data_IF_138647660434
#
_entry.id   IF_138647660434
#
_cell.length_a   1.000
_cell.length_b   1.000
_cell.length_c   1.000
_cell.angle_alpha   90.00
_cell.angle_beta   90.00
_cell.angle_gamma   90.00
#
_symmetry.space_group_name_H-M   'P 1'
#
loop_
_entity.id
_entity.type
_entity.pdbx_description
1 polymer ?
#
# COMPACT_ATOMS: atom_id res chain seq x y z
N UNK A 1 -12.84 -13.20 4.56
CA UNK A 1 -11.55 -12.71 4.15
C UNK A 1 -11.98 -11.63 3.42
N UNK A 2 -10.32 -10.77 3.28
CA UNK A 2 -10.45 -9.44 2.39
C UNK A 2 -9.03 -10.04 1.45
N UNK A 3 -9.13 -8.95 0.18
CA UNK A 3 -8.12 -8.84 -1.03
C UNK A 3 -6.84 -8.10 -0.36
N UNK A 4 -5.47 -9.05 0.32
CA UNK A 4 -4.50 -8.68 1.01
C UNK A 4 -3.82 -8.25 -0.12
N UNK A 5 -3.15 -7.28 0.09
CA UNK A 5 -2.06 -6.73 -0.57
C UNK A 5 -0.76 -5.91 -0.19
N UNK A 6 0.06 -5.69 -1.13
CA UNK A 6 1.15 -4.87 -0.69
C UNK A 6 1.15 -3.06 -0.56
N UNK A 7 1.60 -2.30 0.07
CA UNK A 7 2.50 -1.59 -1.05
C UNK A 7 3.39 -0.80 -0.14
N UNK A 8 4.59 -0.27 -0.69
CA UNK A 8 5.87 -0.15 -1.46
C UNK A 8 6.15 0.71 -1.74
N UNK A 9 7.08 1.92 -0.35
CA UNK A 9 7.37 3.01 -1.36
C UNK A 9 8.86 2.95 -1.34
N UNK A 10 9.40 4.11 -2.24
CA UNK A 10 10.86 3.42 -2.84
C UNK A 10 11.60 4.93 -2.85
N UNK A 11 12.50 5.40 -2.04
CA UNK A 11 13.48 7.02 -2.51
C UNK A 11 14.72 6.66 -2.25
N UNK A 12 15.34 6.72 -3.00
CA UNK A 12 17.38 6.82 -3.03
C UNK A 12 17.98 5.66 -3.27
N UNK A 13 16.75 4.09 -3.82
CA UNK A 13 16.68 2.73 -3.90
C UNK A 13 16.56 2.21 -2.41
N UNK A 14 16.13 3.04 -1.89
CA UNK A 14 15.64 2.55 -0.27
C UNK A 14 14.19 1.90 -0.23
N UNK A 15 14.00 1.16 0.18
CA UNK A 15 12.38 0.27 0.56
C UNK A 15 12.31 1.15 1.93
N UNK A 16 11.90 2.46 1.94
CA UNK A 16 11.59 2.78 3.36
C UNK A 16 9.96 2.32 3.85
N UNK A 17 8.98 2.29 2.86
CA UNK A 17 7.84 1.24 3.39
C UNK A 17 7.79 0.29 2.32
N UNK A 18 6.81 -1.05 3.48
CA UNK A 18 6.53 -2.45 2.70
C UNK A 18 5.62 -3.02 3.81
N UNK A 19 4.02 -1.73 3.36
CA UNK A 19 3.23 -2.42 4.02
C UNK A 19 1.87 -3.04 3.86
N UNK A 20 2.40 -4.26 4.90
CA UNK A 20 1.31 -5.26 4.38
C UNK A 20 -0.19 -4.62 5.09
N UNK A 21 -1.38 -4.89 3.76
CA UNK A 21 -2.94 -4.13 4.06
C UNK A 21 -3.45 -5.84 3.88
N UNK A 22 -4.77 -5.64 4.46
CA UNK A 22 -5.36 -6.96 5.16
C UNK A 22 -6.56 -6.71 3.87
N UNK A 23 -7.20 -5.63 3.82
CA UNK A 23 -8.56 -5.80 3.38
C UNK A 23 -8.51 -5.15 1.86
N UNK A 24 -9.46 -5.21 0.47
CA UNK A 24 -9.98 -4.60 -0.06
C UNK A 24 -8.61 -4.33 -1.33
N UNK A 25 -7.57 -4.95 -1.42
CA UNK A 25 -6.30 -4.56 -2.18
C UNK A 25 -6.88 -4.14 -3.78
N UNK A 26 -7.85 -4.04 -4.35
CA UNK A 26 -8.61 -4.23 -5.61
C UNK A 26 -7.94 -2.89 -6.00
N UNK A 27 -7.18 -2.50 -7.31
CA UNK A 27 -7.17 -1.17 -8.14
C UNK A 27 -7.85 -0.35 -7.89
N UNK A 28 -9.23 -0.44 -7.89
CA UNK A 28 -10.81 0.08 -7.41
C UNK A 28 -10.32 0.73 -6.28
N UNK A 29 -9.90 0.29 -5.18
CA UNK A 29 -10.05 0.50 -4.01
C UNK A 29 -8.63 1.37 -3.65
N UNK A 30 -7.70 0.15 -3.51
CA UNK A 30 -6.17 0.60 -2.51
C UNK A 30 -5.58 1.09 -3.83
N UNK A 31 -5.12 0.50 -5.01
CA UNK A 31 -5.07 1.69 -6.57
C UNK A 31 -5.35 2.95 -6.25
N UNK A 32 -6.76 2.64 -6.42
CA UNK A 32 -7.21 3.83 -6.90
C UNK A 32 -7.30 5.25 -5.69
N UNK A 33 -7.09 5.02 -4.32
CA UNK A 33 -6.48 5.80 -2.91
C UNK A 33 -5.35 5.93 -3.28
N UNK A 34 -4.25 5.34 -3.76
CA UNK A 34 -2.82 5.79 -4.26
C UNK A 34 -2.45 6.95 -5.13
N UNK A 35 -3.05 6.78 -6.47
CA UNK A 35 -3.98 7.53 -7.86
C UNK A 35 -4.19 9.06 -7.02
N UNK A 36 -5.20 9.01 -6.33
CA UNK A 36 -5.71 10.39 -5.44
C UNK A 36 -4.64 10.96 -4.17
N UNK A 37 -3.73 9.93 -3.82
CA UNK A 37 -2.93 10.49 -2.67
C UNK A 37 -1.77 10.92 -4.05
N UNK A 38 -1.00 10.17 -4.86
CA UNK A 38 0.38 10.72 -5.75
C UNK A 38 -0.23 11.35 -6.83
N UNK A 39 -1.41 11.90 -7.00
CA UNK A 39 -1.68 12.62 -8.05
C UNK A 39 -1.82 14.56 -7.66
N UNK A 40 -1.17 14.59 -5.79
CA UNK A 40 -1.12 15.58 -5.02
C UNK A 40 0.25 16.05 -5.12
N UNK A 41 1.06 17.04 -5.53
CA UNK A 41 2.84 17.23 -5.45
C UNK A 41 2.65 17.85 -4.27
N UNK A 42 1.88 18.24 -3.52
CA UNK A 42 2.20 18.65 -1.70
C UNK A 42 2.55 17.66 -1.37
N UNK A 43 1.62 16.68 -1.48
CA UNK A 43 1.55 15.00 -0.64
C UNK A 43 2.82 14.56 -0.78
N UNK A 44 3.23 14.28 -2.05
CA UNK A 44 4.27 13.72 -2.76
C UNK A 44 5.52 14.47 -1.86
N UNK A 45 5.88 16.42 -2.24
CA UNK A 45 6.75 16.94 -1.87
C UNK A 45 7.13 16.48 -0.32
N UNK A 46 5.73 16.23 0.40
CA UNK A 46 6.10 16.18 1.80
C UNK A 46 6.12 14.38 2.20
N UNK A 47 5.33 13.58 1.20
CA UNK A 47 6.00 12.57 1.54
C UNK A 47 7.65 12.29 1.63
N UNK A 48 8.15 12.51 0.64
CA UNK A 48 9.90 12.68 0.23
C UNK A 48 10.48 13.15 1.23
N UNK A 49 9.87 14.10 1.93
CA UNK A 49 10.68 14.65 3.44
C UNK A 49 10.39 13.94 4.68
N UNK A 50 9.05 13.35 4.63
CA UNK A 50 8.92 12.59 5.58
C UNK A 50 9.50 11.05 5.52
N UNK A 51 9.74 10.20 4.94
CA UNK A 51 10.34 8.96 4.95
C UNK A 51 11.81 9.15 5.67
N UNK A 52 12.85 9.99 5.14
CA UNK A 52 14.00 9.74 6.28
C UNK A 52 13.49 9.82 7.69
N UNK A 53 12.34 10.25 8.35
CA UNK A 53 11.80 10.41 9.46
C UNK A 53 11.33 8.96 9.97
N UNK A 54 11.33 7.87 9.40
CA UNK A 54 10.47 6.68 9.71
C UNK A 54 11.50 5.41 10.18
N UNK A 55 11.20 4.80 11.14
CA UNK A 55 11.98 3.59 11.44
C UNK A 55 11.44 2.38 11.46
N UNK A 56 12.15 1.39 11.81
CA UNK A 56 11.24 -0.27 12.08
C UNK A 56 12.04 -0.02 13.45
N UNK A 57 10.81 -0.47 14.57
CA UNK A 57 10.76 -0.64 15.70
C UNK A 57 11.50 -2.23 16.01
N UNK A 58 12.41 -2.27 17.05
CA UNK A 58 12.80 -3.41 17.50
C UNK A 58 11.35 -4.16 18.93
N UNK A 59 11.30 -5.48 18.68
CA UNK A 59 10.34 -6.35 19.12
C UNK A 59 9.94 -5.46 20.92
N UNK A 60 10.96 -4.98 21.61
CA UNK A 60 11.06 -4.32 23.03
C UNK A 60 10.33 -3.29 22.92
N UNK A 61 10.51 -2.72 21.74
CA UNK A 61 10.54 -1.09 21.91
C UNK A 61 8.60 -1.27 21.06
N UNK A 62 8.44 -2.01 20.04
CA UNK A 62 7.11 -2.11 19.87
C UNK A 62 6.18 -2.45 21.01
N UNK A 63 6.27 -3.76 21.90
CA UNK A 63 5.48 -3.33 22.77
C UNK A 63 5.13 -2.24 24.11
N UNK A 64 6.52 -1.96 24.11
CA UNK A 64 6.40 0.07 24.86
C UNK A 64 5.28 0.30 24.51
N UNK A 65 5.28 0.61 22.85
CA UNK A 65 5.16 1.64 22.25
C UNK A 65 2.66 1.27 22.14
N UNK A 66 3.22 -0.18 21.99
CA UNK A 66 1.32 -0.90 22.03
C UNK A 66 1.04 -0.59 24.17
N UNK A 67 1.80 -0.51 24.87
CA UNK A 67 1.49 -0.15 26.08
C UNK A 67 1.47 1.48 26.39
N UNK A 68 2.08 2.04 25.86
CA UNK A 68 1.94 3.53 25.95
C UNK A 68 0.59 4.16 24.99
N UNK A 69 0.23 3.24 24.02
CA UNK A 69 -0.61 3.46 23.32
C UNK A 69 -1.96 2.62 23.26
N UNK A 70 -1.95 1.91 24.51
CA UNK A 70 -3.49 0.58 24.85
C UNK A 70 -4.84 1.33 25.07
N UNK A 71 -4.70 2.79 25.44
CA UNK A 71 -5.97 3.14 25.61
C UNK A 71 -6.18 3.89 24.17
N UNK A 72 -5.35 4.75 23.33
CA UNK A 72 -5.85 5.18 22.37
C UNK A 72 -6.21 4.02 21.25
N UNK A 73 -5.35 2.69 21.00
CA UNK A 73 -5.18 1.82 19.96
C UNK A 73 -6.77 1.19 20.15
N UNK A 74 -7.61 0.97 21.31
CA UNK A 74 -8.73 0.24 21.49
C UNK A 74 -9.97 0.89 20.37
N UNK A 75 -9.67 2.54 20.12
CA UNK A 75 -9.93 3.02 18.84
C UNK A 75 -9.90 2.26 17.60
N UNK A 76 -8.71 1.97 17.09
CA UNK A 76 -8.37 1.40 16.18
C UNK A 76 -9.37 -0.22 15.99
N UNK A 77 -8.57 -0.55 17.13
CA UNK A 77 -9.49 -2.32 17.36
C UNK A 77 -10.65 -2.02 17.39
N UNK A 78 -11.56 -1.03 17.44
CA UNK A 78 -13.24 -1.27 17.50
C UNK A 78 -13.07 -1.68 16.23
N UNK A 79 -13.82 -2.81 15.39
CA UNK A 79 -13.84 -3.28 13.78
C UNK A 79 -15.16 -3.13 13.67
N UNK A 80 -15.99 -2.82 14.36
CA UNK A 80 -17.61 -3.27 14.03
C UNK A 80 -18.41 -2.09 13.74
N UNK A 81 -18.61 -2.03 12.19
CA UNK A 81 -19.82 -1.37 11.32
C UNK A 81 -20.97 -1.74 12.36
N UNK A 82 -21.33 -0.25 13.16
CA UNK A 82 -22.40 -0.90 13.83
C UNK A 82 -23.57 -0.45 13.22
N UNK A 83 -24.57 -0.87 13.04
CA UNK A 83 -26.08 -0.55 12.84
C UNK A 83 -26.09 0.60 14.25
N UNK A 84 -26.34 1.60 13.57
CA UNK A 84 -27.25 3.18 14.69
C UNK A 84 -28.23 2.59 14.58
N UNK A 85 -29.41 3.78 15.69
CA UNK A 85 -30.64 3.37 15.63
C UNK A 85 -31.28 3.23 14.62
N UNK A 86 -31.17 3.30 13.47
CA UNK A 86 -32.07 3.76 12.27
C UNK A 86 -31.61 2.46 11.47
N UNK A 87 -30.52 1.76 11.83
CA UNK A 87 -30.18 0.80 11.02
C UNK A 87 -29.10 0.96 9.41
N UNK A 88 -28.28 2.07 9.95
CA UNK A 88 -26.97 2.52 8.92
C UNK A 88 -25.96 2.31 9.84
N UNK A 89 -25.32 1.74 8.85
CA UNK A 89 -23.80 1.38 8.94
C UNK A 89 -22.71 2.33 9.50
N UNK A 90 -22.68 2.35 11.16
CA UNK A 90 -21.36 3.41 11.16
C UNK A 90 -20.39 2.75 11.78
N UNK A 91 -19.23 3.69 10.96
CA UNK A 91 -17.70 3.22 10.60
C UNK A 91 -17.02 3.74 12.21
N UNK A 92 -16.20 3.28 12.44
CA UNK A 92 -15.15 3.79 13.72
C UNK A 92 -14.27 5.26 12.62
N UNK A 93 -14.18 6.12 13.82
CA UNK A 93 -13.01 7.16 13.15
C UNK A 93 -12.15 7.08 12.62
N UNK A 94 -11.22 5.37 12.59
CA UNK A 94 -10.20 5.44 11.83
C UNK A 94 -10.30 4.72 10.81
N UNK A 95 -11.64 3.58 10.83
CA UNK A 95 -12.42 3.64 8.99
C UNK A 95 -12.67 5.02 8.36
N UNK A 96 -13.48 6.01 9.04
CA UNK A 96 -13.62 6.84 8.06
C UNK A 96 -12.39 7.56 7.66
N UNK A 97 -11.27 7.52 8.40
CA UNK A 97 -10.14 8.36 8.44
C UNK A 97 -9.35 7.35 7.15
N UNK A 98 -9.03 6.11 7.31
CA UNK A 98 -8.77 5.65 6.15
C UNK A 98 -9.12 5.77 4.88
N UNK A 99 -10.48 6.00 4.86
CA UNK A 99 -11.20 6.23 3.49
C UNK A 99 -10.58 7.35 3.09
N UNK A 100 -10.44 8.70 3.77
CA UNK A 100 -10.49 10.23 2.97
C UNK A 100 -8.88 10.24 4.76
N UNK A 101 -7.89 9.66 4.25
CA UNK A 101 -7.29 9.99 4.92
C UNK A 101 -6.33 11.35 4.94
N UNK A 102 -6.29 12.25 4.16
CA UNK A 102 -6.31 13.77 3.99
C UNK A 102 -7.36 14.46 4.27
N UNK A 103 -8.82 14.64 4.18
CA UNK A 103 -10.07 14.96 4.92
C UNK A 103 -9.94 15.04 6.59
N UNK A 104 -9.33 13.62 6.67
CA UNK A 104 -9.51 13.38 8.25
C UNK A 104 -8.30 13.40 8.90
N UNK A 105 -7.29 13.81 8.49
CA UNK A 105 -5.74 13.76 9.10
C UNK A 105 -5.89 14.69 10.22
N UNK A 106 -5.56 14.27 11.50
CA UNK A 106 -5.06 14.77 12.80
C UNK A 106 -4.02 14.16 13.37
N UNK A 107 -2.99 15.38 14.07
CA UNK A 107 -1.74 14.65 14.56
C UNK A 107 -1.69 13.64 15.59
N UNK A 108 -3.35 13.50 16.57
CA UNK A 108 -3.49 13.08 17.81
C UNK A 108 -3.68 11.23 16.81
N UNK A 109 -3.87 11.20 15.83
CA UNK A 109 -4.11 9.74 15.01
C UNK A 109 -2.53 9.08 15.16
N UNK A 110 -1.34 9.72 15.39
CA UNK A 110 -0.09 8.93 15.51
C UNK A 110 -0.21 8.26 16.94
N UNK A 111 -1.22 8.96 18.37
CA UNK A 111 -0.91 8.63 19.68
C UNK A 111 -1.35 7.38 19.12
N UNK A 112 -2.29 6.51 18.35
CA UNK A 112 -3.06 5.45 18.46
C UNK A 112 -2.10 4.29 17.40
N UNK A 113 -1.07 4.90 16.96
CA UNK A 113 0.06 3.98 16.20
C UNK A 113 -0.43 3.09 14.92
N UNK A 114 -1.43 3.93 14.01
CA UNK A 114 -2.13 3.40 13.18
C UNK A 114 -1.13 2.81 11.99
N UNK A 115 0.68 3.30 11.57
CA UNK A 115 1.77 3.29 11.11
C UNK A 115 1.86 1.81 11.29
N UNK A 116 1.89 0.96 12.45
CA UNK A 116 2.13 0.01 12.76
C UNK A 116 0.54 -1.18 12.43
N UNK A 117 -0.14 -0.78 12.01
CA UNK A 117 -1.62 -1.38 11.79
C UNK A 117 -2.04 -1.69 10.33
N UNK A 118 -1.83 -3.20 10.77
CA UNK A 118 -2.28 -3.73 9.05
C UNK A 118 -2.98 -3.47 7.93
N UNK A 119 -4.29 -2.61 8.45
CA UNK A 119 -5.60 -1.54 7.99
C UNK A 119 -5.00 -0.82 7.54
N UNK A 120 -4.04 0.07 7.78
CA UNK A 120 -3.58 1.54 7.62
C UNK A 120 -3.27 1.38 6.06
N UNK A 121 -3.05 0.39 5.28
CA UNK A 121 -2.45 0.42 4.01
C UNK A 121 -1.78 1.61 3.33
N UNK A 122 -2.92 2.50 2.12
CA UNK A 122 -1.73 3.45 1.58
C UNK A 122 -1.88 4.42 2.29
N UNK A 123 -2.82 4.27 3.71
CA UNK A 123 -3.09 5.63 4.05
C UNK A 123 -1.87 6.12 4.99
N UNK A 124 -0.67 5.06 4.74
CA UNK A 124 0.59 5.16 5.47
C UNK A 124 1.42 6.22 5.12
N UNK A 125 1.12 6.69 3.25
CA UNK A 125 1.69 7.50 3.10
C UNK A 125 1.18 8.91 3.65
N UNK A 126 0.11 9.09 3.77
CA UNK A 126 -0.34 10.17 4.59
C UNK A 126 0.40 10.17 6.04
N UNK A 127 0.11 9.10 6.38
CA UNK A 127 0.91 9.23 8.11
C UNK A 127 2.55 9.56 8.41
N UNK A 128 3.29 9.47 7.03
CA UNK A 128 4.80 9.88 6.82
C UNK A 128 4.63 11.24 6.18
N UNK A 129 4.11 11.39 5.39
CA UNK A 129 3.81 13.00 4.85
C UNK A 129 3.14 14.02 5.30
N UNK A 130 2.49 14.10 6.60
CA UNK A 130 1.80 14.41 7.45
C UNK A 130 2.34 14.74 9.35
N UNK A 131 3.04 13.65 9.59
CA UNK A 131 3.07 13.10 10.34
C UNK A 131 4.53 12.82 11.07
N UNK A 132 5.45 12.20 10.02
CA UNK A 132 6.94 12.11 10.79
C UNK A 132 7.57 13.15 10.54
N UNK A 133 8.67 13.27 11.61
CA UNK A 133 9.73 14.27 11.98
C UNK A 133 10.77 13.84 12.33
N UNK A 134 11.68 14.71 12.37
CA UNK A 134 12.98 14.46 13.65
C UNK A 134 12.52 14.35 14.82
N UNK A 135 11.92 15.21 15.53
CA UNK A 135 11.42 15.15 16.53
C UNK A 135 10.16 14.27 17.36
N UNK A 136 9.41 13.69 15.82
CA UNK A 136 8.12 12.49 16.09
C UNK A 136 8.78 11.37 14.91
N UNK A 137 9.52 10.47 15.03
CA UNK A 137 10.07 9.39 13.93
C UNK A 137 8.54 8.57 14.09
N UNK A 138 8.41 8.66 12.53
CA UNK A 138 7.47 7.46 12.73
C UNK A 138 7.70 5.99 12.36
N UNK A 139 7.09 5.16 13.53
CA UNK A 139 7.57 3.93 13.48
C UNK A 139 6.60 2.82 12.82
N UNK A 140 7.26 2.62 11.58
CA UNK A 140 6.91 1.13 10.63
C UNK A 140 6.76 -0.28 10.65
N UNK A 141 6.49 -1.23 10.23
CA UNK A 141 6.54 -2.46 10.19
C UNK A 141 6.40 -2.80 8.55
N UNK A 142 7.54 -2.92 8.14
CA UNK A 142 7.73 -3.83 6.92
C UNK A 142 7.90 -5.24 6.95
N UNK A 143 7.25 -5.45 5.41
CA UNK A 143 6.98 -7.11 5.28
C UNK A 143 6.85 -7.34 3.68
N UNK A 144 8.09 -7.16 3.69
CA UNK A 144 8.60 -7.05 1.96
C UNK A 144 8.18 -8.28 1.20
N UNK A 145 8.61 -9.33 2.15
CA UNK A 145 8.51 -11.10 1.76
C UNK A 145 7.52 -11.16 1.77
N UNK A 146 6.39 -10.22 2.15
CA UNK A 146 4.76 -10.82 2.06
C UNK A 146 4.02 -10.65 -0.21
N UNK A 147 5.14 -10.02 -0.33
CA UNK A 147 5.08 -10.03 -1.97
C UNK A 147 5.43 -11.87 -2.70
N UNK A 148 6.29 -12.63 -1.74
CA UNK A 148 6.88 -13.94 -2.46
C UNK A 148 5.67 -15.01 -1.99
N UNK A 149 4.45 -14.38 -0.92
CA UNK A 149 3.02 -15.28 -0.71
C UNK A 149 2.55 -14.98 -2.05
N UNK A 150 2.43 -16.12 -3.35
CA UNK A 150 1.53 -16.10 -4.41
C UNK A 150 0.33 -16.34 -4.03
N UNK A 151 0.21 -17.11 -2.96
CA UNK A 151 -1.50 -17.36 -2.79
C UNK A 151 -2.20 -16.50 -1.73
N UNK A 152 -1.90 -15.28 -1.18
CA UNK A 152 -2.34 -14.57 -0.43
C UNK A 152 -1.91 -12.87 -0.80
N UNK A 153 -0.70 -12.48 -1.55
CA UNK A 153 -0.51 -11.57 -1.82
C UNK A 153 -1.12 -11.36 -3.10
N UNK A 154 -2.72 -10.91 -3.15
CA UNK A 154 -3.05 -10.75 -4.46
C UNK A 154 -2.64 -9.49 -5.03
N UNK A 155 -2.65 -8.54 -4.62
CA UNK A 155 -1.66 -7.09 -5.30
C UNK A 155 -0.56 -6.50 -4.81
N UNK A 156 0.10 -5.61 -5.49
CA UNK A 156 1.39 -5.40 -4.57
C UNK A 156 1.11 -3.78 -5.88
N UNK A 157 1.93 -2.82 -4.91
CA UNK A 157 1.70 -1.14 -5.59
C UNK A 157 3.05 -0.68 -5.04
N UNK A 158 3.72 -0.32 -5.81
CA UNK A 158 5.09 0.35 -5.89
C UNK A 158 5.42 1.92 -6.10
N UNK A 159 5.49 2.48 -5.24
CA UNK A 159 5.56 3.84 -5.46
C UNK A 159 6.88 4.67 -5.02
N UNK A 160 7.49 4.13 -6.84
CA UNK A 160 9.29 4.83 -6.92
C UNK A 160 8.89 5.79 -7.03
N UNK A 161 9.49 6.93 -6.09
CA UNK A 161 9.68 8.49 -6.10
C UNK A 161 10.96 8.58 -6.46
N UNK A 162 11.81 8.03 -6.83
CA UNK A 162 13.01 8.02 -8.16
C UNK A 162 12.54 8.17 -9.09
N UNK A 163 11.73 8.20 -9.91
CA UNK A 163 11.26 7.86 -10.82
C UNK A 163 9.79 8.46 -10.95
N UNK A 164 9.34 8.62 -9.89
CA UNK A 164 8.18 9.55 -10.03
C UNK A 164 6.99 8.42 -11.25
N UNK A 165 6.73 7.20 -10.23
CA UNK A 165 6.07 5.88 -11.05
C UNK A 165 5.46 5.37 -9.88
N UNK A 166 3.87 4.79 -10.08
CA UNK A 166 3.03 4.55 -9.82
C UNK A 166 3.33 2.73 -10.77
N UNK A 167 3.47 1.69 -10.36
CA UNK A 167 3.51 0.33 -10.55
C UNK A 167 2.69 -0.32 -9.35
N UNK A 168 1.68 -1.34 -10.33
CA UNK A 168 0.56 -2.40 -10.22
C UNK A 168 1.01 -3.74 -10.23
N UNK A 169 1.15 -4.55 -9.41
CA UNK A 169 1.69 -5.54 -9.78
C UNK A 169 0.47 -7.18 -9.59
N UNK A 170 0.07 -7.94 -10.37
CA UNK A 170 -0.78 -8.96 -9.93
C UNK A 170 -0.18 -10.57 -9.67
N UNK A 171 -0.63 -11.33 -9.14
CA UNK A 171 -0.62 -12.80 -9.68
C UNK A 171 0.82 -13.26 -9.24
N UNK A 172 1.49 -14.26 -9.57
CA UNK A 172 3.21 -14.80 -8.97
C UNK A 172 3.64 -15.37 -10.36
N UNK A 173 4.53 -15.35 -10.33
CA UNK A 173 5.81 -15.88 -11.44
C UNK A 173 7.50 -16.32 -10.87
N UNK A 174 8.11 -16.52 -11.49
CA UNK A 174 9.65 -16.75 -10.80
C UNK A 174 10.14 -15.84 -11.20
N UNK A 175 11.23 -15.30 -10.13
CA UNK A 175 11.86 -14.54 -10.51
C UNK A 175 12.47 -14.23 -11.21
N UNK A 176 12.64 -13.30 -12.16
CA UNK A 176 13.94 -12.87 -13.21
C UNK A 176 14.93 -11.76 -12.98
N UNK A 177 16.17 -11.76 -13.10
CA UNK A 177 17.36 -10.68 -13.23
C UNK A 177 16.49 -9.51 -13.45
N UNK A 178 16.88 -8.34 -12.33
CA UNK A 178 16.11 -7.22 -12.85
C UNK A 178 15.03 -6.78 -12.66
N UNK A 179 14.12 -7.74 -11.80
CA UNK A 179 12.83 -7.88 -11.28
C UNK A 179 12.78 -7.12 -9.67
N UNK A 180 11.19 -6.49 -10.10
CA UNK A 180 11.55 -5.48 -8.73
C UNK A 180 11.55 -6.07 -7.99
N UNK A 181 11.04 -7.12 -7.50
CA UNK A 181 10.99 -7.97 -6.20
C UNK A 181 12.34 -8.83 -6.52
N UNK A 182 13.48 -9.11 -6.95
CA UNK A 182 14.09 -10.14 -7.06
C UNK A 182 15.31 -10.32 -5.76
N UNK A 183 15.11 -9.20 -5.29
CA UNK A 183 15.85 -9.42 -4.08
C UNK A 183 15.04 -9.69 -2.40
N UNK A 184 13.99 -9.94 -2.76
CA UNK A 184 12.83 -10.27 -1.78
C UNK A 184 12.85 -11.99 -1.31
N UNK A 185 13.46 -12.03 -0.56
CA UNK A 185 13.19 -13.95 -0.28
C UNK A 185 14.12 -14.76 -0.61
N UNK A 186 13.93 -16.06 -0.77
CA UNK A 186 15.10 -17.10 -1.36
C UNK A 186 14.51 -16.43 -3.10
N UNK A 187 16.10 -17.49 -3.55
CA UNK A 187 15.93 -17.32 -5.41
C UNK A 187 14.40 -18.12 -5.65
N UNK A 188 14.34 -19.54 -5.08
CA UNK A 188 13.35 -20.43 -5.38
C UNK A 188 11.44 -19.46 -5.24
N UNK A 189 11.60 -18.22 -4.56
CA UNK A 189 10.34 -17.38 -4.38
C UNK A 189 9.92 -17.29 -5.31
N UNK A 190 8.33 -17.12 -5.56
CA UNK A 190 7.42 -16.31 -6.67
C UNK A 190 7.91 -14.75 -6.17
N UNK A 191 7.20 -14.02 -7.67
CA UNK A 191 7.46 -12.56 -7.33
C UNK A 191 5.91 -12.06 -7.77
N UNK A 192 5.26 -11.20 -7.25
CA UNK A 192 3.83 -10.42 -8.22
C UNK A 192 4.78 -10.37 -9.71
N UNK A 193 3.75 -10.09 -10.76
CA UNK A 193 3.88 -9.34 -12.02
C UNK A 193 3.39 -8.56 -11.92
N UNK A 194 4.32 -7.55 -12.96
CA UNK A 194 4.16 -5.99 -13.29
C UNK A 194 2.77 -6.47 -14.05
N UNK A 195 1.72 -5.13 -13.99
CA UNK A 195 0.43 -5.41 -14.84
C UNK A 195 0.80 -3.85 -15.37
N UNK A 196 1.12 -2.68 -14.26
CA UNK A 196 1.36 -1.42 -15.10
C UNK A 196 2.10 -0.35 -14.38
N UNK A 197 2.84 0.30 -15.26
CA UNK A 197 3.79 0.85 -14.81
C UNK A 197 3.49 2.35 -14.88
N UNK A 198 2.71 3.54 -14.14
CA UNK A 198 1.97 4.47 -14.54
C UNK A 198 2.64 5.84 -14.14
N UNK A 199 3.50 6.73 -15.43
CA UNK A 199 4.07 7.96 -14.38
C UNK A 199 3.03 9.03 -13.82
N UNK A 200 3.37 9.87 -12.69
CA UNK A 200 2.73 10.49 -11.82
C UNK A 200 1.86 11.55 -12.29
N UNK A 201 2.84 12.39 -13.72
CA UNK A 201 1.80 13.17 -14.37
C UNK A 201 0.61 12.65 -15.32
N UNK A 202 0.65 11.47 -15.26
CA UNK A 202 -0.19 10.62 -15.85
C UNK A 202 -2.03 10.23 -15.16
N UNK A 203 -1.65 10.45 -13.39
CA UNK A 203 -2.42 10.20 -12.33
C UNK A 203 -3.53 11.06 -12.50
N UNK A 204 -3.24 12.36 -12.96
CA UNK A 204 -4.43 13.22 -12.91
C UNK A 204 -5.53 12.99 -13.97
N UNK A 205 -5.31 12.04 -15.15
CA UNK A 205 -5.88 11.49 -15.99
C UNK A 205 -7.17 10.45 -15.71
N UNK A 206 -6.89 9.99 -14.36
CA UNK A 206 -7.49 8.55 -13.30
C UNK A 206 -8.15 9.11 -12.07
N UNK A 207 -7.56 10.07 -11.37
CA UNK A 207 -7.56 10.31 -9.92
C UNK A 207 -9.43 10.57 -9.62
N UNK A 208 -9.73 11.19 -10.91
CA UNK A 208 -11.53 11.17 -10.53
C UNK A 208 -12.50 9.95 -11.63
N UNK A 209 -12.07 9.13 -12.75
CA UNK A 209 -12.28 8.01 -12.94
C UNK A 209 -11.56 6.57 -12.96
N UNK A 210 -12.23 6.28 -11.41
CA UNK A 210 -11.99 5.09 -11.37
C UNK A 210 -12.47 3.88 -12.28
N UNK A 211 -13.41 3.77 -13.31
CA UNK A 211 -13.56 3.01 -14.20
C UNK A 211 -12.67 3.27 -15.17
N UNK A 212 -12.08 4.09 -15.65
CA UNK A 212 -10.63 4.51 -16.51
C UNK A 212 -9.50 3.75 -16.35
N UNK A 213 -9.66 3.73 -14.65
CA UNK A 213 -8.35 3.64 -14.22
C UNK A 213 -8.31 1.63 -14.39
N UNK A 214 -9.18 1.32 -13.45
CA UNK A 214 -9.23 -0.14 -13.61
C UNK A 214 -9.67 -1.17 -14.89
N UNK A 215 -10.02 -0.07 -16.54
CA UNK A 215 -9.98 -0.73 -17.75
C UNK A 215 -8.90 -0.61 -18.25
N UNK A 216 -8.23 0.43 -17.59
CA UNK A 216 -6.34 0.35 -18.18
C UNK A 216 -6.00 -0.63 -17.72
N UNK A 217 -6.14 -0.71 -16.38
CA UNK A 217 -5.36 -2.73 -15.55
C UNK A 217 -5.94 -3.81 -16.32
N UNK A 218 -6.78 -3.83 -16.54
CA UNK A 218 -7.72 -5.16 -17.31
C UNK A 218 -7.23 -5.34 -18.85
N UNK A 219 -7.08 -4.37 -19.32
CA UNK A 219 -6.28 -4.36 -20.50
C UNK A 219 -4.96 -4.91 -20.58
N UNK A 220 -4.01 -4.38 -19.50
CA UNK A 220 -2.74 -4.96 -19.58
C UNK A 220 -2.84 -6.44 -19.18
N UNK A 221 -3.53 -6.88 -18.24
CA UNK A 221 -3.74 -8.26 -17.64
C UNK A 221 -4.10 -9.00 -18.65
N UNK A 222 -4.95 -8.47 -19.92
CA UNK A 222 -5.50 -9.24 -20.93
C UNK A 222 -4.44 -9.64 -22.12
N UNK A 223 -3.47 -8.47 -22.26
CA UNK A 223 -2.19 -8.58 -22.90
C UNK A 223 -1.61 -9.45 -22.40
N UNK A 224 -1.35 -9.79 -20.96
CA UNK A 224 -0.13 -10.73 -20.06
C UNK A 224 -0.69 -11.41 -20.51
N UNK A 225 -2.25 -12.23 -20.50
CA UNK A 225 -2.31 -13.73 -20.68
C UNK A 225 -2.43 -14.27 -21.79
N UNK A 226 -2.25 -13.10 -22.90
CA UNK A 226 -2.69 -13.22 -24.46
C UNK A 226 -1.06 -13.68 -24.58
N UNK A 227 -0.31 -13.01 -24.00
CA UNK A 227 1.25 -13.35 -24.56
C UNK A 227 1.61 -14.88 -23.74
N UNK A 228 1.52 -14.73 -22.56
CA UNK A 228 1.37 -16.24 -22.05
C UNK A 228 0.88 -17.28 -22.46
N UNK A 229 -0.53 -17.44 -23.05
CA UNK A 229 -1.02 -17.94 -23.71
C UNK A 229 -0.27 -18.95 -25.05
N UNK A 230 0.29 -17.72 -25.69
CA UNK A 230 1.15 -17.94 -26.77
C UNK A 230 2.38 -18.70 -26.62
N UNK A 231 3.21 -17.85 -25.78
CA UNK A 231 4.14 -18.44 -25.28
C UNK A 231 4.28 -20.59 -25.10
N UNK A 232 3.13 -20.72 -24.32
CA UNK A 232 2.73 -22.14 -24.08
C UNK A 232 2.25 -22.85 -25.26
N UNK A 233 2.17 -22.45 -26.02
CA UNK A 233 1.30 -23.11 -27.43
C UNK A 233 3.19 -23.05 -28.30
N UNK A 234 3.49 -22.25 -28.14
CA UNK A 234 4.93 -22.50 -28.89
C UNK A 234 6.08 -23.59 -28.59
N UNK A 235 5.50 -23.91 -26.81
CA UNK A 235 6.74 -24.31 -25.95
C UNK A 235 6.30 -25.92 -26.12
N UNK A 236 4.68 -26.47 -26.81
CA UNK A 236 4.03 -27.49 -26.50
C UNK A 236 4.22 -28.38 -28.23
N UNK A 237 4.28 -27.42 -29.00
CA UNK A 237 5.15 -27.73 -30.67
C UNK A 237 6.17 -27.77 -30.83
#
# INVERSE_FOLDING_TARGET
MGTRHLVVVILNGIWYIAQYGQWDGYPEVVGMQLVRLLARPDLVRDLRAGLPHTYEPDEATVQRLEADAAEPLQILNHVEARLDHNGELRFSDYQEWRRDPLARWAPELLDMLPSLHRDTSAAVLVLVARGASAERPLPIHRQPEFANDGLFCEWAYVVDLDTDVLEVYEGAAAKTPGHRFAHVGPDSATVPVLVLSLPFDKLDEYKNDRNAFVARINHEIDGINKRNAAARKELDE
#
